data_IF_125371947585
#
_entry.id   IF_125371947585
#
_cell.length_a   1.000
_cell.length_b   1.000
_cell.length_c   1.000
_cell.angle_alpha   90.00
_cell.angle_beta   90.00
_cell.angle_gamma   90.00
#
_symmetry.space_group_name_H-M   'P 1'
#
loop_
_entity.id
_entity.type
_entity.pdbx_description
1 polymer ?
#
# COMPACT_ATOMS: atom_id res chain seq x y z
N UNK A 1 11.28 8.55 4.81
CA UNK A 1 10.42 7.61 4.56
C UNK A 1 9.87 7.10 5.38
N UNK A 2 8.53 6.89 5.11
CA UNK A 2 7.53 5.86 5.87
C UNK A 2 6.78 4.93 4.98
N UNK A 3 7.01 3.70 5.46
CA UNK A 3 6.33 2.65 4.39
C UNK A 3 5.18 2.30 5.46
N UNK A 4 4.13 2.26 4.63
CA UNK A 4 2.84 1.79 5.05
C UNK A 4 2.19 0.44 3.99
N UNK A 5 2.82 -0.45 5.02
CA UNK A 5 2.24 -1.70 4.05
C UNK A 5 0.68 -2.38 4.06
N UNK A 6 0.43 -3.43 3.30
CA UNK A 6 -1.06 -3.88 3.94
C UNK A 6 -1.12 -4.65 5.25
N UNK A 7 -2.13 -4.38 5.84
CA UNK A 7 -2.98 -4.59 7.32
C UNK A 7 -3.82 -6.42 6.84
N UNK A 8 -3.15 -6.41 5.75
CA UNK A 8 -4.07 -8.09 5.59
C UNK A 8 -2.98 -8.83 6.03
N UNK A 9 -1.57 -8.52 6.22
CA UNK A 9 -0.47 -9.35 6.06
C UNK A 9 0.29 -9.09 7.36
N UNK A 10 1.17 -9.61 8.04
CA UNK A 10 2.26 -8.80 8.73
C UNK A 10 3.07 -8.08 7.81
N UNK A 11 3.78 -6.90 8.43
CA UNK A 11 4.47 -5.67 8.10
C UNK A 11 5.71 -6.03 7.01
N UNK A 12 6.23 -7.42 7.13
CA UNK A 12 8.08 -7.80 6.97
C UNK A 12 7.91 -7.97 5.35
N UNK A 13 6.94 -8.27 4.26
CA UNK A 13 7.00 -8.29 3.05
C UNK A 13 8.21 -7.72 2.83
N UNK A 14 8.77 -6.14 3.06
CA UNK A 14 9.26 -5.39 2.16
C UNK A 14 10.43 -5.64 2.99
N UNK A 15 10.76 -6.54 4.44
CA UNK A 15 11.78 -7.06 5.03
C UNK A 15 11.86 -8.19 5.30
N UNK A 16 12.08 -9.42 4.31
CA UNK A 16 11.79 -10.78 4.40
C UNK A 16 12.94 -10.93 4.90
N UNK A 17 14.54 -10.61 4.70
CA UNK A 17 15.79 -10.76 4.79
C UNK A 17 16.58 -10.01 4.44
N UNK A 18 17.79 -10.36 4.82
CA UNK A 18 18.91 -9.38 4.78
C UNK A 18 19.62 -9.55 2.93
N UNK A 19 19.14 -9.90 2.24
CA UNK A 19 19.66 -10.13 1.06
C UNK A 19 18.30 -9.19 0.01
N UNK A 20 17.22 -9.79 0.56
CA UNK A 20 15.70 -9.33 -0.34
C UNK A 20 15.14 -8.09 0.57
N UNK A 21 15.94 -7.38 1.35
CA UNK A 21 14.92 -6.35 2.15
C UNK A 21 14.82 -4.91 1.68
N UNK A 22 14.17 -4.67 1.11
CA UNK A 22 13.64 -3.09 0.74
C UNK A 22 14.20 -1.51 2.34
N UNK A 23 13.68 -2.78 2.95
CA UNK A 23 14.47 -1.22 3.89
C UNK A 23 15.96 -1.52 4.18
N UNK A 24 16.30 -2.23 4.40
CA UNK A 24 18.13 -2.46 4.45
C UNK A 24 18.54 -1.66 3.58
N UNK A 25 18.04 -2.05 1.99
CA UNK A 25 18.28 -1.58 0.76
C UNK A 25 18.37 0.48 1.13
N UNK A 26 17.26 0.58 1.29
CA UNK A 26 16.58 2.50 1.38
C UNK A 26 17.79 2.45 2.50
N UNK A 27 18.04 2.19 3.58
CA UNK A 27 19.03 3.03 4.86
C UNK A 27 20.28 2.61 4.22
N UNK A 28 21.06 1.83 3.54
CA UNK A 28 22.26 1.50 3.06
C UNK A 28 22.53 2.91 1.75
N UNK A 29 21.31 3.47 1.52
CA UNK A 29 21.35 4.70 0.19
C UNK A 29 21.13 5.68 0.92
N UNK A 30 21.25 5.89 2.43
CA UNK A 30 21.07 7.07 3.25
C UNK A 30 19.76 7.44 3.85
N UNK A 31 18.48 6.55 3.39
CA UNK A 31 17.40 7.16 4.39
C UNK A 31 17.03 6.84 5.37
N UNK A 32 16.45 7.24 6.37
CA UNK A 32 15.69 7.22 7.17
C UNK A 32 14.20 6.35 6.99
N UNK A 33 14.15 5.25 7.35
CA UNK A 33 13.21 4.24 7.05
C UNK A 33 12.18 4.05 8.37
N UNK A 34 11.14 4.57 8.52
CA UNK A 34 9.79 4.01 9.27
C UNK A 34 9.01 3.20 8.53
N UNK A 35 8.84 2.09 9.39
CA UNK A 35 7.40 1.08 8.79
C UNK A 35 6.59 1.04 9.90
N UNK A 36 4.99 1.18 9.07
CA UNK A 36 4.07 0.25 10.02
C UNK A 36 4.16 -0.70 10.40
N UNK A 37 4.05 -1.71 11.30
CA UNK A 37 3.78 -3.15 11.64
C UNK A 37 2.17 -2.87 12.61
N UNK A 38 1.44 -3.48 12.10
CA UNK A 38 -0.32 -3.49 12.65
C UNK A 38 -0.35 -4.63 13.24
N UNK A 39 -1.44 -4.15 14.62
CA UNK A 39 -1.36 -4.91 15.39
C UNK A 39 -2.64 -6.21 14.73
N UNK A 40 -2.81 -6.95 15.21
CA UNK A 40 -3.16 -7.91 14.91
C UNK A 40 -4.37 -7.86 15.12
N UNK A 41 -6.14 -7.37 14.82
CA UNK A 41 -6.70 -7.39 15.91
C UNK A 41 -7.98 -8.47 16.32
N UNK A 42 -8.55 -8.07 17.68
CA UNK A 42 -9.40 -9.57 18.35
C UNK A 42 -10.57 -8.77 17.96
N UNK A 43 -11.63 -9.49 18.76
CA UNK A 43 -13.63 -9.39 18.76
C UNK A 43 -13.56 -7.83 19.21
N UNK A 44 -13.01 -7.31 20.25
CA UNK A 44 -12.73 -6.21 21.23
C UNK A 44 -12.68 -5.19 19.78
N UNK A 45 -12.11 -5.00 18.83
CA UNK A 45 -11.75 -4.57 17.28
C UNK A 45 -12.69 -4.71 16.57
N UNK A 46 -13.75 -5.19 16.72
CA UNK A 46 -14.77 -5.25 15.67
C UNK A 46 -15.34 -3.96 14.88
N UNK A 47 -15.49 -2.82 15.56
CA UNK A 47 -15.98 -1.60 15.05
C UNK A 47 -15.27 -0.72 14.50
N UNK A 48 -13.72 -1.17 14.82
CA UNK A 48 -12.78 -0.82 14.21
C UNK A 48 -13.06 -0.25 12.74
N UNK A 49 -13.13 0.67 11.96
CA UNK A 49 -13.30 1.62 10.69
C UNK A 49 -12.12 1.47 9.34
N UNK A 50 -12.68 1.57 8.25
CA UNK A 50 -11.41 1.73 7.71
C UNK A 50 -10.88 3.32 8.14
N UNK A 51 -11.84 4.10 8.33
CA UNK A 51 -11.38 5.83 8.63
C UNK A 51 -10.70 5.26 9.75
N UNK A 52 -10.60 4.40 10.66
CA UNK A 52 -9.70 4.56 12.36
C UNK A 52 -8.56 4.12 11.70
N UNK A 53 -8.30 3.23 10.40
CA UNK A 53 -7.34 2.52 10.01
C UNK A 53 -6.30 3.71 9.28
N UNK A 54 -7.03 5.25 8.65
CA UNK A 54 -6.40 5.81 8.49
C UNK A 54 -5.69 6.80 9.40
N UNK A 55 -6.18 6.87 10.49
CA UNK A 55 -6.63 7.99 10.99
C UNK A 55 -5.47 7.74 12.28
N UNK A 56 -5.57 6.30 13.43
CA UNK A 56 -4.98 5.87 14.35
C UNK A 56 -3.66 4.85 14.02
N UNK A 57 -3.74 4.82 12.21
CA UNK A 57 -3.05 4.17 11.56
C UNK A 57 -1.75 4.62 10.88
N UNK A 58 -2.35 5.33 9.87
CA UNK A 58 -1.19 5.90 9.06
C UNK A 58 -1.06 7.49 9.11
N UNK A 59 -1.99 8.00 9.54
CA UNK A 59 -1.75 9.77 10.13
C UNK A 59 -1.08 9.47 11.17
N UNK A 60 -1.24 8.77 12.93
CA UNK A 60 -0.02 8.60 13.82
C UNK A 60 1.34 8.68 13.33
N UNK A 61 1.11 7.34 12.17
CA UNK A 61 2.15 6.69 11.87
C UNK A 61 3.53 8.06 11.03
N UNK A 62 2.46 9.08 10.36
CA UNK A 62 3.34 9.99 9.67
C UNK A 62 4.00 11.15 11.01
N UNK A 63 3.21 11.06 12.09
CA UNK A 63 3.15 12.43 13.20
C UNK A 63 4.63 11.59 13.85
N UNK A 64 4.50 10.57 14.16
CA UNK A 64 5.49 9.76 14.69
C UNK A 64 6.76 9.61 14.06
N UNK A 65 6.48 10.00 12.77
CA UNK A 65 7.30 10.19 11.73
C UNK A 65 8.27 11.39 11.85
N UNK A 66 7.81 11.94 11.43
CA UNK A 66 7.88 13.63 11.29
C UNK A 66 8.83 13.76 12.81
N UNK A 67 8.11 13.99 14.22
CA UNK A 67 8.67 13.75 15.53
C UNK A 67 9.81 12.89 15.65
N UNK A 68 10.29 11.62 14.96
CA UNK A 68 11.51 10.91 15.32
C UNK A 68 12.34 11.38 14.55
N UNK A 69 11.76 11.94 13.04
CA UNK A 69 13.26 12.33 12.05
C UNK A 69 13.71 13.71 12.39
N UNK A 70 12.23 14.76 12.89
CA UNK A 70 12.93 15.86 13.23
C UNK A 70 12.26 16.22 11.88
N UNK A 71 12.00 16.16 10.97
CA UNK A 71 11.15 16.80 9.68
C UNK A 71 10.10 16.85 9.71
N UNK A 72 8.92 18.09 9.44
CA UNK A 72 7.52 18.20 8.78
C UNK A 72 7.74 17.74 7.56
N UNK A 73 8.41 17.13 6.65
CA UNK A 73 8.15 16.92 5.10
C UNK A 73 8.73 15.47 5.05
N UNK A 74 7.78 14.43 4.54
CA UNK A 74 8.10 12.61 4.65
C UNK A 74 7.95 12.42 3.32
N UNK A 75 8.23 11.07 2.43
CA UNK A 75 8.23 10.31 1.51
C UNK A 75 7.41 9.15 2.13
N UNK A 76 6.01 9.40 1.45
CA UNK A 76 5.43 7.67 1.61
C UNK A 76 5.55 6.95 0.44
N UNK A 77 5.43 5.45 1.20
CA UNK A 77 5.77 4.46 0.81
C UNK A 77 4.07 2.96 0.72
N UNK A 78 3.69 3.30 0.06
CA UNK A 78 2.13 2.39 0.01
C UNK A 78 2.52 1.33 -0.53
N UNK A 79 2.27 0.09 -0.08
CA UNK A 79 1.89 -1.61 -0.71
C UNK A 79 1.13 -1.85 -0.23
N UNK A 80 0.33 -2.51 -1.69
CA UNK A 80 -0.92 -3.21 -1.67
C UNK A 80 -1.80 -1.88 -0.92
N UNK A 81 -3.00 -2.67 0.12
CA UNK A 81 -4.02 -2.10 0.55
C UNK A 81 -3.41 -0.83 1.20
N UNK A 82 -2.52 -0.93 1.72
CA UNK A 82 -1.62 0.19 2.57
C UNK A 82 -0.96 1.59 1.36
N UNK A 83 -1.16 0.70 0.12
CA UNK A 83 -0.59 2.24 -0.65
C UNK A 83 -2.57 3.08 -1.19
N UNK A 84 -3.45 2.41 -1.20
CA UNK A 84 -4.95 2.75 -0.71
C UNK A 84 -5.02 3.40 0.02
N UNK A 85 -4.78 3.21 1.16
CA UNK A 85 -4.44 3.90 2.62
C UNK A 85 -4.04 5.16 2.37
N UNK A 86 -2.74 5.41 1.71
CA UNK A 86 -1.71 5.99 1.54
C UNK A 86 -2.24 7.25 0.90
N UNK A 87 -3.22 7.33 -0.49
CA UNK A 87 -3.65 7.65 -1.26
C UNK A 87 -5.15 8.26 -0.92
N UNK A 88 -5.63 7.69 0.20
CA UNK A 88 -6.60 8.47 0.67
C UNK A 88 -6.00 9.68 2.17
N UNK A 89 -5.09 9.05 2.51
CA UNK A 89 -4.30 10.23 3.11
C UNK A 89 -3.56 11.05 2.51
N UNK A 90 -2.99 11.18 1.35
CA UNK A 90 -2.59 12.06 0.27
C UNK A 90 -3.52 13.28 0.23
N UNK A 91 -4.88 12.18 -0.45
CA UNK A 91 -5.99 13.08 -0.93
C UNK A 91 -6.24 14.04 0.24
N UNK A 92 -6.83 13.28 1.53
CA UNK A 92 -6.86 14.58 2.61
C UNK A 92 -6.28 15.78 3.15
N UNK A 93 -5.02 15.21 3.21
CA UNK A 93 -3.91 16.09 3.68
C UNK A 93 -4.02 17.45 2.36
N UNK A 94 -3.77 17.17 0.93
CA UNK A 94 -3.91 18.01 0.17
C UNK A 94 -5.19 18.77 -0.82
N UNK A 95 -6.43 18.34 0.26
CA UNK A 95 -7.91 18.42 0.17
C UNK A 95 -7.86 19.84 1.32
N UNK A 96 -7.34 19.89 2.24
CA UNK A 96 -7.51 20.55 3.14
C UNK A 96 -6.92 22.26 3.08
N UNK A 97 -5.44 21.75 2.40
CA UNK A 97 -4.60 23.15 1.73
C UNK A 97 -5.93 23.90 0.71
N UNK A 98 -6.14 22.94 0.04
CA UNK A 98 -7.09 23.67 -1.33
C UNK A 98 -8.10 24.56 -0.56
N UNK A 99 -8.89 24.50 0.39
CA UNK A 99 -9.57 25.17 0.42
C UNK A 99 -9.21 26.36 1.80
N UNK A 100 -7.87 26.08 2.09
CA UNK A 100 -7.82 27.73 3.33
C UNK A 100 -7.33 28.75 2.07
N UNK A 101 -6.88 28.50 0.45
CA UNK A 101 -6.85 29.21 -0.20
C UNK A 101 -8.06 30.36 -0.13
N UNK A 102 -8.24 31.94 -0.11
CA UNK A 102 -9.00 32.70 0.05
C UNK A 102 -9.37 33.08 -1.57
N UNK A 103 -10.94 32.40 -1.48
CA UNK A 103 -11.29 32.65 -3.18
C UNK A 103 -11.89 33.91 -3.17
N UNK A 104 -11.21 34.65 -4.31
CA UNK A 104 -11.73 35.84 -4.55
C UNK A 104 -12.41 36.60 -4.34
N UNK A 105 -12.38 37.23 -3.31
CA UNK A 105 -13.63 38.24 -3.13
C UNK A 105 -14.18 38.12 -1.62
N UNK A 106 -13.92 36.96 -0.66
CA UNK A 106 -14.45 35.59 0.07
C UNK A 106 -13.07 35.91 1.45
N UNK A 107 -13.61 35.76 2.65
CA UNK A 107 -12.46 35.67 3.47
C UNK A 107 -12.71 34.34 3.58
N UNK A 108 -11.51 33.56 4.08
CA UNK A 108 -11.15 32.35 3.44
C UNK A 108 -11.99 31.52 5.51
N UNK A 109 -12.76 30.69 4.45
CA UNK A 109 -13.98 30.06 5.79
C UNK A 109 -12.84 28.98 5.87
N UNK A 110 -12.02 29.06 7.32
CA UNK A 110 -11.76 28.29 8.11
C UNK A 110 -12.83 27.22 8.30
N UNK A 111 -12.70 26.01 7.26
CA UNK A 111 -13.08 24.93 7.50
C UNK A 111 -12.14 24.34 9.16
N UNK A 112 -12.64 23.26 9.62
CA UNK A 112 -11.69 22.80 10.54
C UNK A 112 -10.90 21.44 9.46
N UNK A 113 -9.74 21.41 9.91
CA UNK A 113 -8.58 20.58 9.17
C UNK A 113 -9.42 19.36 9.42
N UNK A 114 -9.26 18.38 8.13
CA UNK A 114 -9.57 16.67 8.18
C UNK A 114 -8.62 15.97 8.83
N UNK A 115 -7.69 16.33 8.59
CA UNK A 115 -6.22 15.83 9.51
C UNK A 115 -5.89 15.83 10.57
N UNK A 116 -5.32 15.52 11.56
CA UNK A 116 -5.06 16.16 13.02
C UNK A 116 -3.26 17.26 12.83
N UNK A 117 -3.94 18.20 13.96
CA UNK A 117 -2.56 18.93 13.90
C UNK A 117 -1.10 18.29 13.88
N UNK A 118 -0.22 19.09 13.18
CA UNK A 118 1.36 18.72 12.66
C UNK A 118 1.72 17.40 12.07
N UNK A 119 0.55 16.87 11.36
CA UNK A 119 0.66 16.07 10.42
C UNK A 119 1.75 16.64 8.91
N UNK A 120 3.08 15.71 8.70
CA UNK A 120 4.07 16.13 8.50
C UNK A 120 3.30 16.24 7.10
N UNK A 121 3.85 17.18 6.08
CA UNK A 121 3.54 17.14 4.47
C UNK A 121 4.27 16.07 3.60
N UNK A 122 3.11 15.11 3.12
CA UNK A 122 3.48 14.28 1.95
C UNK A 122 4.56 14.91 1.05
N UNK A 123 5.81 14.86 0.53
CA UNK A 123 6.27 15.72 -0.60
C UNK A 123 6.28 14.49 -1.83
N UNK A 124 6.21 13.18 -1.68
CA UNK A 124 6.49 12.13 -2.68
C UNK A 124 5.52 10.78 -1.91
N UNK A 125 4.14 10.18 -2.95
CA UNK A 125 3.80 9.42 -2.78
C UNK A 125 4.53 7.94 -3.74
N UNK A 126 4.76 6.99 -2.99
CA UNK A 126 4.97 5.53 -4.00
C UNK A 126 4.14 4.73 -3.72
N UNK A 127 3.59 4.19 -4.66
CA UNK A 127 1.96 3.21 -4.69
C UNK A 127 2.92 1.95 -5.06
N UNK A 128 2.93 0.68 -4.04
CA UNK A 128 3.36 -0.37 -4.91
C UNK A 128 2.07 -1.35 -5.23
N UNK A 129 2.15 -2.06 -6.33
CA UNK A 129 0.85 -2.78 -6.33
C UNK A 129 -0.50 -2.02 -6.08
N UNK A 130 -1.00 -1.25 -5.56
CA UNK A 130 -1.56 -0.58 -4.88
C UNK A 130 -2.92 0.09 -6.24
N UNK A 131 -4.34 -0.37 -5.78
CA UNK A 131 -5.41 0.38 -6.29
C UNK A 131 -5.62 0.92 -5.61
N UNK A 132 -6.46 2.22 -6.56
CA UNK A 132 -7.30 3.69 -6.36
C UNK A 132 -8.45 3.12 -7.34
N UNK A 133 -8.84 2.40 -8.54
CA UNK A 133 -9.89 1.92 -9.02
C UNK A 133 -10.13 0.07 -9.01
N UNK A 134 -11.27 0.00 -8.41
CA UNK A 134 -11.31 -1.50 -8.13
C UNK A 134 -12.73 -1.50 -9.25
N UNK A 135 -12.89 -1.17 -10.16
CA UNK A 135 -13.86 -1.79 -11.21
C UNK A 135 -12.99 -2.98 -11.80
N UNK A 136 -11.42 -3.03 -11.72
CA UNK A 136 -11.02 -4.74 -12.35
C UNK A 136 -10.49 -5.28 -11.00
N UNK A 137 -11.35 -5.65 -10.36
CA UNK A 137 -11.35 -6.48 -8.76
C UNK A 137 -10.33 -7.22 -9.03
N UNK A 138 -9.44 -7.99 -9.77
CA UNK A 138 -9.00 -9.22 -10.64
C UNK A 138 -9.48 -10.53 -10.22
N UNK A 139 -8.81 -11.49 -9.43
CA UNK A 139 -9.28 -12.76 -8.94
C UNK A 139 -10.28 -12.46 -8.42
N UNK A 140 -9.86 -11.51 -6.98
CA UNK A 140 -11.03 -11.08 -5.97
C UNK A 140 -12.40 -11.54 -6.06
N UNK A 141 -12.65 -10.63 -7.64
CA UNK A 141 -13.93 -10.09 -8.29
C UNK A 141 -15.50 -11.28 -7.94
N UNK A 142 -14.24 -12.89 -8.29
CA UNK A 142 -15.52 -14.04 -7.71
C UNK A 142 -16.01 -14.64 -6.50
N UNK A 143 -15.14 -13.39 -5.42
CA UNK A 143 -15.58 -13.56 -4.27
C UNK A 143 -16.95 -12.22 -3.43
N UNK A 144 -17.08 -11.43 -4.84
CA UNK A 144 -17.83 -10.25 -4.02
C UNK A 144 -18.84 -9.68 -5.32
N UNK A 145 -20.14 -10.22 -4.92
CA UNK A 145 -20.97 -10.17 -4.79
C UNK A 145 -22.61 -9.81 -3.83
N UNK A 146 -23.18 -9.41 -3.59
CA UNK A 146 -24.04 -9.11 -2.43
C UNK A 146 -24.72 -10.57 -1.87
N UNK A 147 -24.69 -11.23 -2.29
CA UNK A 147 -25.15 -12.95 -1.50
C UNK A 147 -24.10 -13.44 -1.19
N UNK A 148 -22.19 -13.11 -1.48
CA UNK A 148 -21.71 -13.79 -0.95
C UNK A 148 -21.07 -12.45 0.28
N UNK A 149 -21.05 -11.61 -0.07
CA UNK A 149 -20.77 -10.27 0.79
C UNK A 149 -21.95 -10.80 2.35
N UNK A 150 -23.40 -11.26 1.92
CA UNK A 150 -24.03 -11.22 3.11
C UNK A 150 -23.74 -12.52 3.78
N UNK A 151 -23.11 -13.58 3.25
CA UNK A 151 -22.89 -14.53 4.10
C UNK A 151 -21.68 -14.48 4.30
N UNK A 152 -20.87 -13.74 4.27
CA UNK A 152 -19.23 -13.40 4.82
C UNK A 152 -19.55 -12.54 6.18
N UNK A 153 -20.98 -11.68 5.95
CA UNK A 153 -21.01 -10.36 7.07
C UNK A 153 -21.43 -11.45 8.57
N UNK A 154 -22.21 -12.55 8.05
CA UNK A 154 -22.54 -13.15 8.93
C UNK A 154 -21.79 -14.25 9.40
N UNK A 155 -20.60 -14.61 8.78
CA UNK A 155 -19.68 -15.55 9.24
C UNK A 155 -18.79 -14.50 10.13
N UNK A 156 -18.70 -13.10 10.05
CA UNK A 156 -17.77 -12.32 10.47
C UNK A 156 -18.62 -11.43 12.00
N UNK A 157 -19.91 -11.55 11.89
CA UNK A 157 -20.74 -11.12 13.54
C UNK A 157 -20.51 -11.93 14.70
N UNK A 158 -20.39 -12.90 14.05
CA UNK A 158 -20.02 -14.10 15.03
C UNK A 158 -18.76 -14.06 15.71
N UNK A 159 -17.58 -13.58 14.91
CA UNK A 159 -16.39 -13.79 15.57
C UNK A 159 -15.67 -12.13 15.71
N UNK A 160 -16.42 -11.27 15.39
CA UNK A 160 -15.90 -9.58 15.31
C UNK A 160 -14.87 -9.46 14.11
N UNK A 161 -14.69 -10.45 13.55
CA UNK A 161 -13.26 -10.14 12.62
C UNK A 161 -13.49 -11.12 11.50
N UNK A 162 -13.03 -11.04 10.39
CA UNK A 162 -12.09 -11.81 9.07
C UNK A 162 -11.07 -12.77 9.80
N UNK A 163 -11.17 -13.89 9.49
CA UNK A 163 -10.21 -14.27 10.07
C UNK A 163 -8.78 -14.65 9.06
N UNK A 164 -7.71 -14.64 8.98
CA UNK A 164 -6.80 -14.93 8.35
C UNK A 164 -6.92 -16.63 7.45
N UNK A 165 -7.10 -17.36 8.22
CA UNK A 165 -7.62 -18.58 7.48
C UNK A 165 -8.66 -18.97 6.17
N UNK A 166 -9.84 -17.91 6.54
CA UNK A 166 -10.39 -17.91 5.75
C UNK A 166 -10.03 -16.80 4.38
N UNK A 167 -9.64 -15.87 4.89
CA UNK A 167 -8.71 -14.95 3.81
C UNK A 167 -7.73 -15.57 2.97
N UNK A 168 -6.61 -16.45 3.63
CA UNK A 168 -5.68 -16.93 3.40
C UNK A 168 -6.27 -18.17 1.95
N UNK A 169 -7.30 -19.21 2.90
CA UNK A 169 -7.62 -20.24 2.11
C UNK A 169 -8.21 -19.48 0.37
N UNK A 170 -9.26 -18.18 0.44
CA UNK A 170 -9.55 -17.29 -0.81
C UNK A 170 -8.05 -17.20 -1.61
N UNK A 171 -7.17 -16.80 -1.11
CA UNK A 171 -5.97 -16.74 -1.59
C UNK A 171 -5.49 -17.68 -2.60
N UNK A 172 -5.20 -18.38 -1.95
CA UNK A 172 -4.64 -20.42 -2.15
C UNK A 172 -5.63 -20.95 -3.15
N UNK A 173 -6.91 -20.48 -2.81
CA UNK A 173 -8.31 -20.88 -4.24
C UNK A 173 -7.44 -20.59 -5.36
N UNK A 174 -7.46 -19.29 -5.50
CA UNK A 174 -6.94 -18.46 -6.58
C UNK A 174 -5.78 -18.67 -7.01
N UNK A 175 -5.09 -19.00 -6.79
CA UNK A 175 -3.51 -19.77 -6.58
C UNK A 175 -3.62 -21.39 -6.60
N UNK A 176 -4.41 -22.04 -6.93
CA UNK A 176 -4.10 -23.53 -5.91
C UNK A 176 -3.47 -24.62 -7.02
N UNK A 177 -3.53 -23.70 -8.06
CA UNK A 177 -2.37 -24.44 -9.16
C UNK A 177 -1.23 -24.23 -9.10
N UNK A 178 -0.24 -22.92 -8.66
CA UNK A 178 0.99 -23.00 -8.53
C UNK A 178 1.43 -23.39 -6.73
N UNK A 179 0.36 -23.09 -5.92
CA UNK A 179 1.04 -23.54 -4.69
C UNK A 179 0.29 -24.34 -3.86
N UNK A 180 -0.22 -25.25 -4.50
CA UNK A 180 -1.20 -26.57 -3.80
C UNK A 180 -0.62 -27.57 -5.17
N UNK A 181 -0.81 -27.00 -6.23
CA UNK A 181 -0.96 -28.52 -7.06
C UNK A 181 0.66 -28.82 -8.00
N UNK A 182 1.45 -27.70 -8.20
CA UNK A 182 2.72 -27.66 -8.23
C UNK A 182 3.82 -28.21 -7.30
N UNK A 183 3.13 -27.79 -6.09
CA UNK A 183 4.46 -28.05 -4.90
C UNK A 183 3.81 -29.57 -4.47
N UNK A 184 2.42 -29.79 -4.26
CA UNK A 184 1.84 -31.63 -4.10
C UNK A 184 2.93 -32.41 -5.46
N UNK A 185 2.98 -32.29 -6.49
CA UNK A 185 3.19 -32.91 -7.60
C UNK A 185 4.67 -33.01 -7.53
N UNK A 186 5.74 -31.74 -7.44
CA UNK A 186 6.63 -31.79 -6.83
C UNK A 186 7.16 -33.10 -5.78
N UNK A 187 6.78 -32.82 -4.93
CA UNK A 187 6.71 -33.49 -3.56
C UNK A 187 6.42 -35.19 -3.67
N UNK A 188 5.22 -35.45 -3.97
CA UNK A 188 4.37 -36.69 -3.89
C UNK A 188 5.19 -37.37 -4.88
N UNK A 189 5.25 -36.62 -6.24
CA UNK A 189 5.64 -37.31 -7.53
C UNK A 189 6.97 -37.13 -8.23
N UNK A 190 7.74 -36.73 -7.84
CA UNK A 190 9.37 -36.46 -8.11
C UNK A 190 10.00 -36.45 -6.87
N UNK A 191 9.81 -36.60 -5.15
CA UNK A 191 10.45 -36.79 -4.37
C UNK A 191 11.35 -35.44 -4.29
N UNK A 192 11.21 -34.25 -4.44
CA UNK A 192 11.63 -33.25 -3.96
C UNK A 192 11.13 -32.53 -2.78
N UNK A 193 12.62 -32.07 -2.05
CA UNK A 193 12.47 -31.31 -0.61
C UNK A 193 11.22 -30.19 -0.86
N UNK A 194 10.50 -29.58 0.45
CA UNK A 194 9.89 -28.70 0.08
C UNK A 194 11.21 -27.54 0.31
N UNK A 195 11.25 -26.16 -0.82
CA UNK A 195 11.81 -25.22 -0.86
C UNK A 195 11.21 -24.29 0.14
N UNK A 196 11.80 -23.94 1.35
CA UNK A 196 11.27 -23.35 1.83
C UNK A 196 12.13 -21.59 1.73
N UNK A 197 11.07 -21.09 1.01
CA UNK A 197 11.14 -19.45 0.90
C UNK A 197 10.64 -18.54 1.83
N UNK A 198 11.76 -17.59 2.08
CA UNK A 198 11.08 -16.69 3.02
C UNK A 198 10.02 -15.78 2.79
N UNK A 199 9.26 -15.62 1.46
CA UNK A 199 7.97 -15.02 0.74
C UNK A 199 6.81 -16.77 1.35
N UNK A 200 7.27 -17.79 1.02
CA UNK A 200 5.75 -18.73 1.71
C UNK A 200 5.69 -18.50 3.49
N UNK A 201 6.64 -18.41 4.25
CA UNK A 201 6.59 -17.87 5.36
C UNK A 201 5.80 -16.77 5.48
N UNK A 202 6.14 -15.61 5.30
CA UNK A 202 5.61 -14.36 4.98
C UNK A 202 4.00 -14.90 4.28
N UNK A 203 3.79 -15.34 3.33
CA UNK A 203 2.06 -15.97 3.19
C UNK A 203 1.71 -16.51 4.16
N UNK A 204 2.18 -17.73 4.59
CA UNK A 204 1.49 -18.19 5.78
C UNK A 204 1.11 -17.45 7.28
N UNK A 205 1.63 -16.08 7.04
CA UNK A 205 1.26 -15.47 8.77
C UNK A 205 0.77 -14.38 7.91
N UNK A 206 -0.46 -14.41 7.99
CA UNK A 206 -1.44 -13.43 7.92
C UNK A 206 -2.01 -12.80 9.39
N UNK A 207 -2.95 -11.80 9.21
CA UNK A 207 -3.43 -11.54 10.02
C UNK A 207 -5.21 -11.05 9.92
N UNK A 208 -5.54 -10.58 10.90
CA UNK A 208 -7.06 -10.88 10.97
C UNK A 208 -7.64 -9.32 10.56
N UNK A 209 -8.46 -9.14 10.35
CA UNK A 209 -9.34 -7.89 9.88
C UNK A 209 -10.58 -7.88 11.01
N UNK A 210 -10.98 -5.95 10.99
CA UNK A 210 -12.04 -5.66 12.30
C UNK A 210 -13.13 -6.08 11.20
N UNK A 211 -14.32 -6.63 11.53
CA UNK A 211 -16.05 -6.95 11.06
C UNK A 211 -16.11 -5.66 10.63
N UNK A 212 -16.16 -4.66 11.03
CA UNK A 212 -16.71 -3.08 10.05
C UNK A 212 -15.64 -2.66 9.09
N UNK A 213 -13.95 -2.54 9.21
CA UNK A 213 -13.31 -1.79 8.04
C UNK A 213 -13.00 -2.99 7.14
N UNK A 214 -13.24 -4.71 7.22
CA UNK A 214 -13.50 -5.35 5.87
C UNK A 214 -14.64 -5.28 5.40
N UNK A 215 -15.89 -4.78 6.01
CA UNK A 215 -17.01 -4.60 5.20
C UNK A 215 -17.06 -3.34 4.56
N UNK A 216 -16.84 -2.84 5.25
CA UNK A 216 -16.38 -1.41 4.01
C UNK A 216 -15.51 -1.23 3.45
N UNK A 217 -14.67 -1.74 3.12
CA UNK A 217 -13.70 -2.32 2.38
C UNK A 217 -14.45 -2.92 1.29
N UNK A 218 -14.84 -4.15 1.05
CA UNK A 218 -15.64 -4.48 0.65
C UNK A 218 -16.56 -4.03 -0.20
N UNK A 219 -17.20 -3.43 0.68
CA UNK A 219 -18.36 -2.71 -0.02
C UNK A 219 -18.30 -1.30 -0.43
N UNK A 220 -17.39 -0.49 0.13
CA UNK A 220 -16.94 1.03 -0.50
C UNK A 220 -15.97 0.96 -1.80
N UNK A 221 -14.96 -0.10 -1.83
CA UNK A 221 -14.56 -0.49 -2.98
C UNK A 221 -14.49 -0.92 -4.17
N UNK A 222 -14.81 -2.32 -3.78
CA UNK A 222 -14.37 -3.06 -4.71
C UNK A 222 -16.48 -3.45 -5.00
N UNK A 223 -17.24 -2.98 -4.30
CA UNK A 223 -19.20 -2.85 -4.57
C UNK A 223 -19.61 -1.61 -5.47
N UNK A 224 -19.11 -0.72 -4.84
CA UNK A 224 -19.27 0.72 -5.69
C UNK A 224 -18.16 1.65 -6.06
N UNK A 225 -16.77 1.11 -5.79
CA UNK A 225 -15.58 1.97 -6.29
C UNK A 225 -15.63 3.63 -5.66
N UNK A 226 -15.73 3.40 -4.74
CA UNK A 226 -16.11 5.21 -4.05
C UNK A 226 -15.35 6.09 -4.13
N UNK A 227 -14.00 5.18 -4.36
CA UNK A 227 -12.59 6.20 -4.57
C UNK A 227 -12.36 6.81 -5.63
N UNK A 228 -12.89 6.10 -6.71
CA UNK A 228 -12.95 6.13 -8.48
C UNK A 228 -13.76 7.15 -8.58
N UNK A 229 -15.13 6.77 -8.23
CA UNK A 229 -16.61 7.43 -8.53
C UNK A 229 -16.29 8.47 -7.54
N UNK A 230 -15.51 9.32 -7.07
CA UNK A 230 -15.34 10.36 -5.97
C UNK A 230 -16.64 10.54 -5.33
N UNK A 231 -17.32 9.36 -4.54
CA UNK A 231 -18.34 9.23 -3.08
C UNK A 231 -17.50 8.90 -2.08
N UNK A 232 -16.19 8.74 -2.11
CA UNK A 232 -15.89 8.25 -0.70
C UNK A 232 -15.46 9.60 -0.02
N UNK A 233 -15.97 9.07 1.14
CA UNK A 233 -16.01 10.23 2.12
C UNK A 233 -15.46 9.75 3.58
N UNK A 234 -14.38 11.25 4.14
CA UNK A 234 -13.90 11.13 5.33
C UNK A 234 -14.53 12.09 6.34
N UNK A 235 -14.65 11.86 7.55
CA UNK A 235 -15.66 12.63 8.00
C UNK A 235 -16.62 12.67 7.73
N UNK A 236 -17.49 12.00 6.77
CA UNK A 236 -18.66 12.66 6.26
C UNK A 236 -18.56 13.41 4.90
N UNK A 237 -17.03 14.31 4.77
CA UNK A 237 -16.46 15.07 3.65
C UNK A 237 -16.16 14.37 2.33
N UNK A 238 -16.52 14.52 0.99
CA UNK A 238 -16.41 13.89 -0.09
C UNK A 238 -14.64 14.07 -0.18
N UNK A 239 -13.94 12.81 -0.21
CA UNK A 239 -12.83 12.77 -0.98
C UNK A 239 -12.22 12.16 -2.36
N UNK A 240 -11.69 13.61 -2.86
CA UNK A 240 -10.94 12.35 -4.70
C UNK A 240 -9.87 12.80 -4.72
N UNK A 241 -9.24 11.82 -5.47
CA UNK A 241 -8.10 11.19 -5.47
C UNK A 241 -7.35 12.58 -6.17
N UNK A 242 -8.05 13.21 -6.71
CA UNK A 242 -7.53 14.76 -7.98
C UNK A 242 -7.16 15.74 -6.62
N UNK A 243 -7.66 15.45 -5.48
CA UNK A 243 -6.75 16.15 -4.54
C UNK A 243 -5.58 16.37 -4.37
N UNK A 244 -4.70 15.27 -4.47
CA UNK A 244 -3.81 14.44 -4.71
C UNK A 244 -2.67 15.39 -5.49
N UNK A 245 -1.82 16.11 -4.80
CA UNK A 245 -0.85 17.12 -5.09
C UNK A 245 0.52 16.97 -5.47
N UNK A 246 0.97 15.46 -4.30
CA UNK A 246 2.43 14.95 -4.11
C UNK A 246 2.38 13.98 -5.26
N UNK A 247 3.93 14.36 -6.11
CA UNK A 247 4.29 13.65 -7.25
C UNK A 247 4.20 11.98 -6.76
N UNK A 248 3.79 10.92 -7.68
CA UNK A 248 3.51 9.90 -7.47
C UNK A 248 4.66 8.69 -8.46
N UNK A 249 5.13 7.78 -7.21
CA UNK A 249 5.76 6.92 -8.35
C UNK A 249 5.06 5.36 -8.05
N UNK A 250 4.51 5.17 -9.41
CA UNK A 250 3.51 3.98 -9.35
C UNK A 250 4.22 2.36 -9.57
N UNK A 251 3.81 1.56 -9.02
CA UNK A 251 4.67 0.18 -9.31
C UNK A 251 2.95 -0.82 -9.69
N UNK A 252 3.34 -1.12 -11.08
CA UNK A 252 1.88 -2.00 -11.54
C UNK A 252 3.28 -3.51 -11.70
N UNK A 253 2.49 -4.89 -11.27
CA UNK A 253 3.26 -5.79 -11.69
C UNK A 253 2.59 -6.66 -12.79
N UNK A 254 3.30 -7.14 -13.92
CA UNK A 254 2.67 -7.68 -15.17
C UNK A 254 1.71 -8.73 -14.94
N UNK A 255 2.01 -9.80 -13.90
CA UNK A 255 1.09 -10.80 -14.02
C UNK A 255 0.46 -10.86 -12.26
N UNK A 256 -0.26 -9.58 -11.61
CA UNK A 256 -1.02 -9.15 -10.91
C UNK A 256 -2.47 -10.02 -11.31
N UNK A 257 -2.77 -10.61 -9.93
CA UNK A 257 -3.87 -11.15 -10.06
C UNK A 257 -4.93 -10.86 -9.34
N UNK A 258 -4.54 -10.10 -8.12
CA UNK A 258 -4.69 -9.59 -7.01
C UNK A 258 -5.23 -7.89 -7.24
N UNK A 259 -3.98 -7.28 -8.27
CA UNK A 259 -4.41 -5.62 -8.41
C UNK A 259 -3.62 -5.54 -9.36
N UNK A 260 -4.56 -6.33 -10.43
CA UNK A 260 -3.95 -5.97 -11.68
C UNK A 260 -3.82 -4.60 -12.10
N UNK A 261 -2.60 -4.59 -12.89
CA UNK A 261 -1.51 -3.40 -13.66
C UNK A 261 -2.37 -2.12 -14.30
N UNK A 262 -3.07 -2.91 -14.61
CA UNK A 262 -4.08 -1.90 -15.86
C UNK A 262 -4.88 -1.40 -14.71
N UNK A 263 -5.54 -1.71 -13.72
CA UNK A 263 -6.24 -1.18 -12.76
C UNK A 263 -5.69 -0.34 -11.98
N UNK A 264 -3.98 -0.26 -11.48
CA UNK A 264 -3.29 0.24 -10.92
C UNK A 264 -2.72 1.65 -11.70
N UNK A 265 -2.74 1.56 -12.88
CA UNK A 265 -2.55 2.53 -13.84
C UNK A 265 -3.39 3.04 -13.70
N UNK A 266 -4.62 3.32 -13.99
CA UNK A 266 -5.94 3.90 -13.95
C UNK A 266 -5.83 5.24 -12.67
N UNK A 267 -4.68 5.35 -12.43
CA UNK A 267 -4.46 6.21 -11.19
C UNK A 267 -4.09 7.79 -12.00
N UNK A 268 -3.62 7.37 -13.21
CA UNK A 268 -3.49 8.41 -14.10
C UNK A 268 -4.99 9.47 -14.60
N UNK A 269 -5.94 8.46 -14.49
CA UNK A 269 -7.34 9.11 -14.49
C UNK A 269 -7.81 10.41 -13.68
N UNK A 270 -6.90 9.57 -12.63
CA UNK A 270 -7.49 10.26 -11.43
C UNK A 270 -6.88 11.36 -10.78
N UNK A 271 -5.56 11.48 -11.04
CA UNK A 271 -5.01 12.74 -11.05
C UNK A 271 -4.29 13.57 -11.53
N UNK A 272 -4.00 14.48 -10.98
CA UNK A 272 -3.00 15.77 -11.91
C UNK A 272 -1.75 15.83 -11.33
N UNK A 273 -1.38 15.20 -11.23
CA UNK A 273 0.11 15.63 -10.69
C UNK A 273 1.09 15.09 -11.35
N UNK A 274 2.71 15.03 -11.43
CA UNK A 274 3.81 14.46 -11.57
C UNK A 274 3.16 13.02 -11.47
N UNK A 275 3.61 12.15 -12.66
CA UNK A 275 3.57 10.38 -12.03
C UNK A 275 4.72 9.58 -12.76
N UNK A 276 5.60 8.80 -12.52
CA UNK A 276 6.24 8.31 -12.90
C UNK A 276 5.53 6.26 -12.76
N UNK A 277 5.20 5.82 -13.87
CA UNK A 277 4.98 5.00 -14.10
C UNK A 277 5.63 3.85 -14.14
N UNK A 278 5.60 2.86 -12.82
CA UNK A 278 6.52 1.53 -13.58
C UNK A 278 6.01 0.30 -13.67
N UNK A 279 6.16 -0.77 -15.12
CA UNK A 279 5.49 -1.88 -15.37
C UNK A 279 6.86 -2.75 -14.55
N UNK A 280 6.84 -4.15 -13.92
CA UNK A 280 7.67 -4.97 -13.37
C UNK A 280 7.10 -6.07 -14.17
N UNK A 281 7.96 -7.24 -14.52
CA UNK A 281 7.80 -8.52 -14.69
C UNK A 281 7.60 -9.04 -13.48
N UNK A 282 6.76 -9.83 -12.96
CA UNK A 282 6.18 -10.80 -11.97
C UNK A 282 5.03 -10.63 -11.25
N UNK A 283 4.70 -10.83 -10.81
CA UNK A 283 3.36 -11.08 -9.72
C UNK A 283 3.15 -10.21 -8.64
N UNK A 284 2.49 -10.17 -7.83
CA UNK A 284 1.76 -9.48 -6.60
C UNK A 284 3.05 -9.20 -6.09
N UNK A 285 3.41 -10.05 -5.35
CA UNK A 285 4.82 -10.13 -4.45
C UNK A 285 5.95 -9.95 -5.13
N UNK A 286 6.19 -10.97 -6.12
CA UNK A 286 7.36 -11.10 -6.44
C UNK A 286 7.96 -10.29 -7.68
N UNK A 287 7.07 -9.52 -8.02
CA UNK A 287 7.16 -8.35 -9.04
C UNK A 287 8.20 -7.34 -7.86
N UNK A 288 7.30 -6.99 -6.59
CA UNK A 288 7.71 -5.81 -5.82
C UNK A 288 9.31 -6.19 -4.86
N UNK A 289 9.53 -7.17 -4.41
CA UNK A 289 11.14 -8.04 -4.01
C UNK A 289 12.23 -7.95 -5.13
N UNK A 290 12.38 -7.30 -5.54
CA UNK A 290 13.07 -6.78 -6.68
C UNK A 290 14.54 -6.37 -6.27
N UNK A 291 15.15 -7.14 -5.46
CA UNK A 291 16.53 -6.30 -5.26
C UNK A 291 17.62 -6.33 -6.20
N UNK A 292 18.50 -5.08 -5.87
CA UNK A 292 19.72 -5.32 -7.13
C UNK A 292 20.40 -6.40 -6.60
N UNK A 293 20.77 -6.69 -8.36
CA UNK A 293 21.64 -7.67 -8.60
C UNK A 293 20.72 -9.34 -8.59
N UNK A 294 19.52 -9.02 -8.51
CA UNK A 294 18.51 -10.07 -8.72
C UNK A 294 18.53 -10.44 -10.11
N UNK A 295 18.77 -11.80 -10.80
CA UNK A 295 18.94 -12.39 -12.07
C UNK A 295 17.42 -12.12 -13.37
N UNK A 296 17.55 -12.05 -13.98
CA UNK A 296 16.52 -11.83 -14.91
C UNK A 296 15.54 -11.05 -14.85
N UNK A 297 15.66 -10.25 -13.94
CA UNK A 297 14.83 -8.84 -13.65
C UNK A 297 14.89 -7.70 -14.89
N UNK A 298 13.32 -7.43 -14.94
CA UNK A 298 13.32 -5.67 -16.30
C UNK A 298 12.04 -5.72 -15.09
N UNK A 299 12.08 -4.09 -16.34
CA UNK A 299 10.90 -3.20 -15.87
C UNK A 299 10.51 -2.38 -16.97
N UNK A 300 9.90 -1.68 -17.54
CA UNK A 300 9.00 -0.43 -18.39
C UNK A 300 8.90 0.71 -17.33
N UNK A 301 9.48 1.69 -17.71
CA UNK A 301 9.18 3.04 -16.54
C UNK A 301 9.05 4.17 -17.62
N UNK A 302 8.07 5.03 -17.51
CA UNK A 302 8.01 5.93 -17.85
C UNK A 302 7.42 7.11 -17.18
N UNK A 303 7.74 8.78 -17.24
CA UNK A 303 7.05 9.75 -16.68
C UNK A 303 6.11 10.49 -17.44
N UNK A 304 5.34 10.39 -16.92
CA UNK A 304 4.22 11.43 -17.13
C UNK A 304 4.02 12.72 -16.28
N UNK A 305 4.00 14.28 -17.43
CA UNK A 305 4.41 15.27 -16.51
C UNK A 305 2.76 15.63 -16.33
N UNK A 306 2.17 16.41 -15.35
CA UNK A 306 1.27 16.92 -14.74
C UNK A 306 0.82 17.75 -16.31
N UNK A 307 -0.52 17.45 -16.23
CA UNK A 307 -1.19 18.11 -17.38
C UNK A 307 -1.46 17.46 -18.96
N UNK A 308 -0.37 15.94 -18.92
CA UNK A 308 -0.32 15.44 -19.92
C UNK A 308 -1.90 14.50 -19.57
N UNK A 309 -2.29 14.33 -21.68
CA UNK A 309 -3.46 13.81 -22.12
C UNK A 309 -3.30 12.25 -21.49
N UNK A 310 -4.84 11.44 -21.12
CA UNK A 310 -4.95 10.11 -21.15
C UNK A 310 -3.72 8.99 -21.96
N UNK A 311 -2.90 8.34 -21.55
CA UNK A 311 -3.05 7.18 -22.91
C UNK A 311 -3.35 6.03 -22.42
N UNK A 312 -3.81 4.93 -23.00
CA UNK A 312 -4.24 3.66 -23.23
C UNK A 312 -3.10 2.80 -22.30
N UNK A 313 -3.31 2.06 -21.62
CA UNK A 313 -2.22 1.02 -21.04
C UNK A 313 -1.88 0.12 -21.81
N UNK A 314 -2.58 0.06 -22.91
CA UNK A 314 -1.75 -1.15 -23.40
C UNK A 314 -0.86 -0.47 -24.50
N UNK A 315 -1.26 1.08 -25.00
CA UNK A 315 -0.34 2.11 -25.63
C UNK A 315 1.09 2.59 -24.51
N UNK A 316 1.00 2.67 -24.18
CA UNK A 316 1.80 2.45 -22.69
C UNK A 316 2.44 1.62 -22.51
N UNK A 317 2.52 0.66 -22.47
CA UNK A 317 3.34 -0.80 -22.55
C UNK A 317 3.96 -0.81 -23.78
N UNK A 318 3.44 -0.87 -24.94
CA UNK A 318 3.96 -0.69 -25.59
C UNK A 318 4.99 0.51 -26.45
N UNK A 319 5.29 1.39 -25.91
CA UNK A 319 5.99 2.76 -25.71
C UNK A 319 7.16 2.62 -24.60
N UNK A 320 6.90 2.65 -23.59
CA UNK A 320 7.68 3.16 -22.08
C UNK A 320 8.77 2.10 -22.73
N UNK A 321 9.72 2.71 -22.04
CA UNK A 321 11.30 2.41 -22.36
C UNK A 321 11.07 0.93 -21.34
N UNK A 322 12.44 0.12 -21.71
CA UNK A 322 12.70 -1.44 -21.03
C UNK A 322 13.92 -1.00 -20.35
N UNK A 323 13.94 -1.41 -19.35
CA UNK A 323 15.40 -1.28 -18.17
C UNK A 323 15.70 -2.55 -18.03
N UNK A 324 16.49 -3.14 -17.72
CA UNK A 324 17.27 -4.47 -17.49
C UNK A 324 17.09 -3.88 -15.86
N UNK A 325 17.21 -5.50 -14.85
CA UNK A 325 17.80 -5.58 -13.48
C UNK A 325 16.43 -4.56 -12.47
N UNK A 326 16.66 -4.86 -11.38
CA UNK A 326 15.75 -4.37 -10.13
C UNK A 326 15.17 -2.79 -10.52
N UNK A 327 13.68 -2.40 -10.55
CA UNK A 327 13.37 -1.30 -10.13
C UNK A 327 13.33 0.01 -8.68
N UNK A 328 14.67 -0.84 -8.17
CA UNK A 328 14.74 0.00 -6.64
C UNK A 328 15.69 1.18 -6.89
N UNK A 329 16.51 1.17 -8.11
CA UNK A 329 17.21 2.50 -7.77
C UNK A 329 17.04 3.72 -8.32
N UNK A 330 15.98 3.02 -9.59
CA UNK A 330 15.01 3.87 -10.13
C UNK A 330 14.25 4.64 -8.94
N UNK A 331 13.27 4.23 -8.03
CA UNK A 331 12.23 4.40 -6.80
C UNK A 331 13.58 4.92 -5.91
N UNK A 332 14.98 5.20 -5.57
CA UNK A 332 15.80 5.73 -4.52
C UNK A 332 15.95 7.01 -5.10
N UNK A 333 16.42 6.43 -6.12
CA UNK A 333 16.59 8.13 -7.34
C UNK A 333 15.33 9.05 -7.03
N UNK A 334 14.43 8.69 -7.31
CA UNK A 334 12.90 9.54 -7.08
C UNK A 334 12.72 9.68 -5.89
N UNK A 335 13.13 9.27 -4.95
CA UNK A 335 12.81 9.42 -3.54
C UNK A 335 14.11 10.48 -3.04
N UNK A 336 15.35 10.67 -3.12
CA UNK A 336 16.43 11.40 -3.09
C UNK A 336 16.06 12.78 -4.03
N UNK A 337 15.07 12.91 -4.76
CA UNK A 337 15.19 14.15 -5.44
C UNK A 337 13.78 14.90 -5.02
N UNK A 338 13.13 13.58 -4.65
CA UNK A 338 11.92 14.61 -3.44
C UNK A 338 12.58 14.88 -1.84
N UNK A 339 13.75 14.45 -1.55
CA UNK A 339 14.23 14.62 -0.01
C UNK A 339 15.11 15.75 -0.13
N UNK A 340 14.87 15.88 1.28
CA UNK A 340 15.41 17.35 1.48
C UNK A 340 17.42 16.83 2.09
N UNK A 341 18.14 17.66 2.02
CA UNK A 341 19.69 17.49 2.23
C UNK A 341 19.97 16.25 3.61
N UNK A 342 20.72 15.52 3.25
CA UNK A 342 21.38 14.50 4.29
C UNK A 342 21.98 14.96 5.55
N UNK A 343 21.48 14.91 6.51
CA UNK A 343 22.02 15.34 8.10
C UNK A 343 22.50 13.76 8.85
N UNK A 344 23.25 14.40 9.72
CA UNK A 344 24.06 13.46 10.46
C UNK A 344 23.02 12.91 11.40
N UNK A 345 23.01 11.19 11.72
CA UNK A 345 22.34 10.78 12.21
C UNK A 345 22.40 10.97 13.90
N UNK A 346 23.33 11.75 14.19
CA UNK A 346 23.66 12.11 15.76
C UNK A 346 22.62 13.86 16.03
N UNK A 347 22.46 14.31 14.54
CA UNK A 347 21.61 15.16 15.01
C UNK A 347 19.64 14.98 14.37
N UNK A 348 19.27 13.60 14.58
CA UNK A 348 18.36 13.32 14.90
C UNK A 348 17.43 13.54 16.31
N UNK A 349 16.24 13.89 16.40
CA UNK A 349 15.74 13.86 17.49
C UNK A 349 15.61 12.97 18.71
N UNK A 350 16.07 13.07 19.93
CA UNK A 350 15.87 11.65 21.03
C UNK A 350 14.65 11.48 21.12
N UNK A 351 14.50 10.77 20.42
CA UNK A 351 12.66 10.14 20.97
C UNK A 351 13.24 8.93 22.11
N UNK A 352 12.15 9.10 22.51
CA UNK A 352 12.08 7.49 23.82
C UNK A 352 11.92 6.48 23.62
N UNK A 353 12.89 5.91 23.19
CA UNK A 353 12.26 3.88 22.73
C UNK A 353 11.70 3.38 23.36
N UNK A 354 10.39 2.87 22.67
CA UNK A 354 9.54 1.81 23.23
C UNK A 354 9.89 0.42 23.37
N UNK A 355 11.10 0.25 23.08
CA UNK A 355 11.77 -1.13 22.93
C UNK A 355 11.97 -1.38 21.28
N UNK A 356 12.85 -2.79 21.20
CA UNK A 356 13.58 -3.03 20.20
C UNK A 356 12.37 -2.64 18.80
N UNK A 357 12.88 -2.87 17.73
CA UNK A 357 12.21 -3.12 16.82
C UNK A 357 12.12 -4.40 16.43
N UNK A 358 11.02 -5.37 15.52
CA UNK A 358 9.74 -4.20 15.04
C UNK A 358 8.77 -4.46 16.32
N UNK A 359 8.93 -4.81 17.54
CA UNK A 359 8.19 -4.62 18.93
C UNK A 359 7.32 -6.10 18.63
N UNK A 360 6.06 -6.03 19.65
CA UNK A 360 5.09 -7.10 19.72
C UNK A 360 4.08 -7.75 18.75
N UNK A 361 3.78 -6.10 18.04
CA UNK A 361 2.87 -6.93 16.84
C UNK A 361 2.86 -7.72 15.91
N UNK A 362 4.20 -8.08 15.59
CA UNK A 362 4.57 -9.23 14.39
C UNK A 362 4.44 -10.43 15.05
N UNK A 363 4.84 -10.47 16.37
CA UNK A 363 4.76 -12.02 17.72
C UNK A 363 2.99 -12.44 17.77
N UNK A 364 2.41 -11.37 17.83
CA UNK A 364 0.67 -11.93 17.39
C UNK A 364 0.32 -12.71 16.69
N UNK A 365 0.15 -14.27 17.17
CA UNK A 365 -0.47 -15.22 15.94
C UNK A 365 -2.03 -14.91 15.13
N UNK A 366 -2.18 -15.11 14.27
CA UNK A 366 -3.92 -14.97 13.85
C UNK A 366 -4.55 -15.97 14.28
N UNK A 367 -4.22 -17.05 15.08
CA UNK A 367 -4.71 -18.01 16.17
C UNK A 367 -4.79 -17.97 17.60
N UNK A 368 -4.19 -16.77 17.37
CA UNK A 368 -4.01 -16.41 19.34
C UNK A 368 -5.58 -15.56 20.17
#
# INVERSE_FOLDING_TARGET
VLIVPSCFMKYYILDLSPKNSMVNYLVSQGHSVFMISWRNPDESDRNLSFEDYLRMGVMEAMIATGKASGSDRINGIGYCLGGTFLSVVAAIHDHDHRNDRPKRGKPAQKTANLHPDGLPELVSVCLLAAQTDFSEPGALGIFIDDDQLKTLREDMAEKGYMSGKSMGGALQFLNARELVWSQKTRRYLLGEDEISMDMMSWNADHTRLPERMHNEYLTEFFLHDALAEGHYKFEGRGIALMDIKAPLFVVGTLRDHVSPWKSVYKIHLFTDTDTTFVLVAGGHNAGIISEPGHPRRSFQMDHVAKGHAWMDPDEWAAKAPTHEGSWWPAMHDYLKHHSSRQVAVSSLPKTKSLGDAPGRYVLMRYAD
#
